data_IF_973511033271
#
_entry.id   IF_973511033271
#
_cell.length_a   1.000
_cell.length_b   1.000
_cell.length_c   1.000
_cell.angle_alpha   90.00
_cell.angle_beta   90.00
_cell.angle_gamma   90.00
#
_symmetry.space_group_name_H-M   'P 1'
#
loop_
_entity.id
_entity.type
_entity.pdbx_description
1 polymer ?
#
# COMPACT_ATOMS: atom_id res chain seq x y z
N UNK A 1 12.50 9.35 22.84
CA UNK A 1 12.11 7.91 22.21
C UNK A 1 11.55 7.21 23.28
N UNK A 2 10.85 6.05 23.47
CA UNK A 2 10.51 5.17 24.77
C UNK A 2 9.59 5.51 25.06
N UNK A 3 8.38 6.60 24.34
CA UNK A 3 6.60 6.28 25.36
C UNK A 3 5.66 5.65 25.10
N UNK A 4 5.76 4.26 25.23
CA UNK A 4 5.12 2.99 24.58
C UNK A 4 3.45 3.20 24.73
N UNK A 5 3.30 3.93 25.91
CA UNK A 5 1.61 4.00 26.35
C UNK A 5 1.38 5.47 25.88
N UNK A 6 1.94 6.48 25.32
CA UNK A 6 1.52 7.39 24.73
C UNK A 6 1.58 6.81 23.12
N UNK A 7 2.13 6.22 22.32
CA UNK A 7 1.90 5.38 21.13
C UNK A 7 0.93 4.35 21.03
N UNK A 8 0.52 3.32 21.94
CA UNK A 8 -0.47 2.70 22.04
C UNK A 8 -1.62 3.32 22.26
N UNK A 9 -2.03 4.38 22.79
CA UNK A 9 -3.60 5.06 23.45
C UNK A 9 -3.48 6.08 21.45
N UNK A 10 -2.15 6.34 21.04
CA UNK A 10 -2.64 7.24 19.70
C UNK A 10 -3.14 6.28 18.60
N UNK A 11 -2.40 5.19 18.80
CA UNK A 11 -2.81 4.25 17.54
C UNK A 11 -4.57 3.43 18.16
N UNK A 12 -4.80 3.32 19.07
CA UNK A 12 -5.93 2.76 19.81
C UNK A 12 -7.03 3.63 19.77
N UNK A 13 -6.96 4.68 20.00
CA UNK A 13 -8.52 5.87 19.80
C UNK A 13 -8.59 5.85 18.06
N UNK A 14 -7.91 6.02 17.28
CA UNK A 14 -8.15 5.92 15.76
C UNK A 14 -8.68 4.46 15.37
N UNK A 15 -7.96 3.39 15.91
CA UNK A 15 -8.81 1.97 15.73
C UNK A 15 -10.27 2.10 16.11
N UNK A 16 -10.49 2.36 17.47
CA UNK A 16 -11.77 2.38 18.20
C UNK A 16 -13.08 2.88 17.10
N UNK A 17 -12.37 4.19 17.14
CA UNK A 17 -12.90 4.98 16.13
C UNK A 17 -13.47 4.66 14.59
N UNK A 18 -12.54 4.18 13.73
CA UNK A 18 -12.35 4.01 12.10
C UNK A 18 -12.77 2.16 12.18
N UNK A 19 -13.03 1.11 13.28
CA UNK A 19 -13.92 -0.05 13.21
C UNK A 19 -15.32 0.52 13.10
N UNK A 20 -15.28 1.53 14.64
CA UNK A 20 -16.88 1.50 14.42
C UNK A 20 -17.70 2.37 13.45
N UNK A 21 -17.36 2.74 12.15
CA UNK A 21 -17.35 3.00 10.92
C UNK A 21 -17.13 1.50 10.23
N UNK A 22 -16.50 0.96 10.15
CA UNK A 22 -16.50 -0.62 9.52
C UNK A 22 -15.52 0.02 8.40
N UNK A 23 -14.44 0.26 8.91
CA UNK A 23 -13.01 0.59 8.13
C UNK A 23 -11.73 0.00 8.54
N UNK A 24 -10.47 -0.06 7.92
CA UNK A 24 -9.75 -1.00 7.94
C UNK A 24 -8.61 -0.02 8.63
N UNK A 25 -7.69 0.05 9.64
CA UNK A 25 -6.66 1.19 9.72
C UNK A 25 -5.72 -0.03 9.61
N UNK A 26 -4.67 0.67 8.93
CA UNK A 26 -3.06 0.69 9.15
C UNK A 26 -1.88 1.69 9.40
N UNK A 27 -1.37 1.21 10.42
CA UNK A 27 -0.28 1.76 10.84
C UNK A 27 0.67 2.51 10.35
N UNK A 28 1.31 3.41 9.55
CA UNK A 28 2.45 3.70 9.13
C UNK A 28 4.04 3.92 9.81
N UNK A 29 4.87 2.96 10.39
CA UNK A 29 5.79 2.99 11.58
C UNK A 29 7.09 3.81 11.13
N UNK A 30 6.86 4.05 9.21
CA UNK A 30 8.13 5.02 9.24
C UNK A 30 9.47 4.43 9.06
N UNK A 31 9.96 2.76 8.74
CA UNK A 31 10.91 1.82 8.41
C UNK A 31 12.24 2.95 8.48
N UNK A 32 12.40 3.73 7.80
CA UNK A 32 13.64 4.40 7.21
C UNK A 32 14.47 5.28 8.59
N UNK A 33 13.47 5.84 10.11
CA UNK A 33 13.65 6.35 10.78
C UNK A 33 13.92 5.69 12.12
N UNK A 34 13.64 3.82 12.10
CA UNK A 34 13.30 3.28 13.13
C UNK A 34 14.59 2.03 12.92
N UNK A 35 15.49 2.07 14.48
CA UNK A 35 16.30 0.73 14.44
C UNK A 35 15.26 -0.78 14.29
N UNK A 36 15.82 -1.55 14.17
CA UNK A 36 15.30 -2.86 14.14
C UNK A 36 14.02 -3.28 15.57
N UNK A 37 14.43 -3.09 16.48
CA UNK A 37 14.45 -2.76 17.76
C UNK A 37 12.85 -1.99 17.96
N UNK A 38 13.56 -1.05 17.41
CA UNK A 38 11.96 0.41 17.59
C UNK A 38 11.03 -0.39 16.40
N UNK A 39 11.17 -0.66 15.40
CA UNK A 39 10.37 -1.45 14.31
C UNK A 39 9.49 -2.73 14.58
N UNK A 40 10.17 -3.70 16.10
CA UNK A 40 9.81 -4.57 15.94
C UNK A 40 8.68 -3.84 17.54
N UNK A 41 8.88 -3.29 18.14
CA UNK A 41 7.53 -2.50 19.48
C UNK A 41 6.79 -2.01 18.43
N UNK A 42 7.15 -0.97 17.57
CA UNK A 42 5.66 -0.14 16.94
C UNK A 42 4.95 -1.28 16.19
N UNK A 43 5.37 -2.41 15.90
CA UNK A 43 4.55 -3.60 15.25
C UNK A 43 3.93 -4.18 16.32
N UNK A 44 4.58 -4.47 17.49
CA UNK A 44 3.78 -5.11 18.41
C UNK A 44 2.59 -4.42 18.78
N UNK A 45 2.69 -3.12 19.26
CA UNK A 45 1.66 -1.65 19.54
C UNK A 45 0.77 -1.78 18.90
N UNK A 46 1.40 -1.47 17.32
CA UNK A 46 -0.06 -1.59 16.33
C UNK A 46 -0.69 -2.87 16.47
N UNK A 47 -0.18 -4.20 17.12
CA UNK A 47 -1.01 -5.39 16.39
C UNK A 47 -1.90 -5.20 17.76
N UNK A 48 -1.04 -4.76 19.52
CA UNK A 48 -2.14 -5.00 20.53
C UNK A 48 -2.99 -4.01 20.54
N UNK A 49 -3.16 -2.89 19.82
CA UNK A 49 -3.76 -1.89 19.40
C UNK A 49 -4.68 -1.96 18.65
N UNK A 50 -4.98 -3.51 18.03
CA UNK A 50 -6.31 -3.35 17.43
C UNK A 50 -6.02 -3.49 15.70
N UNK A 51 -4.60 -2.85 15.29
CA UNK A 51 -4.99 -2.37 13.86
C UNK A 51 -4.88 -3.42 13.05
N UNK A 52 -5.25 -3.21 11.71
CA UNK A 52 -5.19 -4.25 10.82
C UNK A 52 -4.04 -4.54 9.61
N UNK A 53 -3.25 -3.40 9.79
CA UNK A 53 -1.98 -3.76 8.74
C UNK A 53 -1.32 -2.58 9.76
N UNK A 54 0.15 -3.02 9.83
CA UNK A 54 1.64 -2.43 9.48
C UNK A 54 1.52 -2.05 8.42
N UNK A 55 2.43 -0.72 8.30
CA UNK A 55 3.05 -0.26 6.87
C UNK A 55 4.06 0.25 6.73
N UNK A 56 5.05 -0.07 5.86
CA UNK A 56 6.61 0.58 6.12
C UNK A 56 6.98 2.26 5.83
N UNK A 57 6.11 3.42 5.29
CA UNK A 57 6.50 4.38 4.48
C UNK A 57 5.54 5.14 4.25
N UNK A 58 5.95 6.24 4.78
CA UNK A 58 4.88 7.10 4.09
C UNK A 58 5.48 7.49 2.29
N UNK A 59 6.43 7.30 2.17
CA UNK A 59 7.39 8.11 0.71
C UNK A 59 7.61 9.29 0.19
N UNK A 60 7.74 9.92 2.00
CA UNK A 60 8.33 11.02 1.47
C UNK A 60 9.76 11.21 3.12
N UNK A 61 10.03 10.08 3.41
CA UNK A 61 11.25 10.23 4.01
C UNK A 61 12.42 9.99 3.22
N UNK A 62 13.51 9.60 3.72
CA UNK A 62 14.49 9.07 3.06
C UNK A 62 15.11 7.64 2.78
N UNK A 63 13.72 6.82 3.32
CA UNK A 63 13.79 5.37 2.51
C UNK A 63 12.74 4.64 2.54
N UNK A 64 12.56 3.76 1.70
CA UNK A 64 11.11 2.79 1.42
C UNK A 64 11.06 1.52 2.00
N UNK A 65 10.24 0.94 1.30
CA UNK A 65 9.93 -0.67 1.95
C UNK A 65 11.17 -1.35 1.17
N UNK A 66 11.91 -2.61 2.26
CA UNK A 66 13.00 -2.89 2.06
C UNK A 66 12.35 -4.44 2.17
N UNK A 67 12.83 -5.70 1.39
CA UNK A 67 12.84 -7.44 2.11
C UNK A 67 13.00 -7.49 3.12
N UNK A 68 14.42 -7.22 4.15
CA UNK A 68 14.23 -7.00 5.21
C UNK A 68 13.12 -6.72 6.34
N UNK A 69 12.80 -5.18 6.42
CA UNK A 69 12.28 -4.52 6.77
C UNK A 69 10.62 -5.18 6.74
N UNK A 70 10.21 -6.01 5.62
CA UNK A 70 8.81 -6.67 5.49
C UNK A 70 8.94 -8.00 6.39
N UNK A 71 10.17 -8.74 6.10
CA UNK A 71 10.14 -10.56 6.69
C UNK A 71 10.05 -9.78 8.21
N UNK A 72 10.95 -9.02 8.62
CA UNK A 72 10.88 -8.33 10.05
C UNK A 72 9.68 -8.25 11.03
N UNK A 73 9.02 -7.19 9.84
CA UNK A 73 7.42 -6.79 10.29
C UNK A 73 6.59 -8.34 10.31
N UNK A 74 6.58 -8.79 9.62
CA UNK A 74 5.62 -10.50 9.42
C UNK A 74 6.05 -10.99 10.47
N UNK A 75 7.39 -11.35 10.61
CA UNK A 75 7.84 -12.32 11.63
C UNK A 75 7.42 -11.64 13.01
N UNK A 76 7.36 -10.55 12.99
CA UNK A 76 6.94 -9.67 14.64
C UNK A 76 5.01 -9.68 14.45
N UNK A 77 4.48 -9.86 14.04
CA UNK A 77 2.84 -9.61 13.80
C UNK A 77 2.10 -10.77 13.45
N UNK A 78 2.67 -11.64 13.13
CA UNK A 78 2.30 -13.01 12.51
C UNK A 78 1.57 -13.07 11.55
N UNK A 79 0.21 -13.95 11.47
CA UNK A 79 -0.34 -14.62 10.26
C UNK A 79 -1.41 -13.42 10.22
N UNK A 80 -2.05 -13.09 11.54
CA UNK A 80 -3.17 -12.47 11.16
C UNK A 80 -3.57 -11.31 10.83
N UNK A 81 -2.54 -10.24 11.09
CA UNK A 81 -2.22 -8.81 10.82
C UNK A 81 -1.36 -8.92 8.90
N UNK A 82 -2.18 -7.47 8.86
CA UNK A 82 -1.75 -7.52 7.56
C UNK A 82 0.09 -6.83 7.13
N UNK A 83 0.61 -6.95 6.44
CA UNK A 83 1.68 -6.10 6.17
C UNK A 83 1.77 -5.73 4.33
N UNK A 84 1.89 -4.13 5.02
CA UNK A 84 1.80 -3.02 3.60
C UNK A 84 2.76 -2.47 3.14
N UNK A 85 3.75 -3.14 2.26
CA UNK A 85 5.02 -2.45 1.57
C UNK A 85 4.73 -1.03 0.80
N UNK A 86 4.96 -0.16 1.21
CA UNK A 86 5.31 0.80 0.41
C UNK A 86 6.12 1.63 0.49
N UNK A 87 6.69 2.56 -0.71
CA UNK A 87 7.57 3.62 -0.72
C UNK A 87 8.51 3.21 -1.22
N UNK A 88 9.37 3.77 -2.99
CA UNK A 88 10.09 2.72 -3.91
C UNK A 88 10.11 1.59 -4.69
N UNK A 89 8.36 1.46 -4.34
CA UNK A 89 8.02 -0.07 -5.16
C UNK A 89 7.45 0.12 -6.33
N UNK A 90 8.50 0.02 -7.73
CA UNK A 90 8.55 0.73 -9.33
C UNK A 90 8.79 -0.87 -10.56
N UNK A 91 8.66 -1.52 -10.06
CA UNK A 91 9.16 -2.77 -10.85
C UNK A 91 8.29 -4.29 -10.18
N UNK A 92 7.79 -5.29 -11.24
CA UNK A 92 7.51 -5.87 -10.88
C UNK A 92 8.09 -6.94 -9.90
N UNK A 93 9.16 -7.02 -10.01
CA UNK A 93 10.22 -7.62 -9.47
C UNK A 93 10.50 -6.89 -8.13
N UNK A 94 10.35 -5.82 -7.76
CA UNK A 94 10.45 -5.07 -6.21
C UNK A 94 8.82 -5.96 -5.58
N UNK A 95 8.02 -5.52 -6.32
CA UNK A 95 6.80 -6.51 -5.95
C UNK A 95 6.55 -7.54 -5.58
N UNK A 96 7.04 -8.47 -6.27
CA UNK A 96 6.80 -10.27 -6.04
C UNK A 96 8.13 -10.37 -4.80
N UNK A 97 9.22 -9.51 -4.96
CA UNK A 97 10.52 -9.90 -3.32
C UNK A 97 9.69 -9.24 -2.39
N UNK A 98 8.88 -8.39 -2.16
CA UNK A 98 7.91 -7.92 -1.26
C UNK A 98 6.95 -8.91 -0.96
N UNK A 99 6.49 -9.52 -1.55
CA UNK A 99 5.52 -10.13 -1.46
C UNK A 99 5.82 -11.74 -0.66
N UNK A 100 6.99 -12.18 -1.72
CA UNK A 100 7.90 -12.99 -1.23
C UNK A 100 8.43 -12.92 0.27
N UNK A 101 8.81 -11.78 0.91
CA UNK A 101 9.24 -11.37 2.31
C UNK A 101 7.86 -11.74 2.98
N UNK A 102 6.94 -11.81 2.79
CA UNK A 102 5.43 -11.59 3.45
C UNK A 102 4.92 -10.57 3.77
N UNK A 103 5.40 -9.56 2.52
CA UNK A 103 4.15 -8.73 2.40
C UNK A 103 2.39 -9.01 1.96
N UNK A 104 1.80 -8.41 2.17
CA UNK A 104 0.06 -8.81 1.81
C UNK A 104 -0.75 -8.29 0.97
N UNK A 105 0.19 -6.88 0.82
CA UNK A 105 -0.44 -5.63 0.73
C UNK A 105 1.05 -4.81 -0.31
N UNK A 106 0.75 -4.29 -1.35
CA UNK A 106 1.40 -3.46 -1.95
C UNK A 106 1.13 -2.20 -2.48
N UNK A 107 1.59 -0.78 -1.78
CA UNK A 107 1.19 0.55 -1.98
C UNK A 107 2.36 1.32 -3.11
N UNK A 108 1.76 1.40 -4.26
CA UNK A 108 2.73 1.65 -5.35
C UNK A 108 2.10 3.03 -6.50
N UNK A 109 2.76 3.87 -6.79
CA UNK A 109 1.84 4.92 -7.54
C UNK A 109 2.45 4.55 -8.92
N UNK A 110 3.28 3.30 -8.92
CA UNK A 110 3.66 2.82 -10.53
C UNK A 110 2.80 1.51 -10.90
N UNK A 111 1.54 1.32 -10.64
CA UNK A 111 1.11 0.12 -10.51
C UNK A 111 0.39 -0.36 -11.64
N UNK A 112 0.09 0.50 -12.78
CA UNK A 112 -0.22 -0.13 -13.80
C UNK A 112 0.75 -0.63 -15.04
N UNK A 113 2.00 -0.07 -14.55
CA UNK A 113 3.43 -0.36 -14.88
C UNK A 113 4.14 -1.97 -14.33
N UNK A 114 3.46 -2.16 -12.78
CA UNK A 114 4.18 -3.02 -12.43
C UNK A 114 2.78 -4.34 -12.76
N UNK A 115 1.85 -4.33 -13.33
CA UNK A 115 1.07 -4.94 -13.89
C UNK A 115 0.96 -5.31 -15.24
N UNK A 116 1.55 -4.71 -16.27
CA UNK A 116 1.62 -4.67 -17.68
C UNK A 116 3.04 -5.37 -17.83
N UNK A 117 3.63 -5.06 -17.04
CA UNK A 117 5.19 -5.75 -17.25
C UNK A 117 4.85 -7.21 -16.59
N UNK A 118 3.77 -8.20 -16.46
CA UNK A 118 3.01 -9.09 -16.50
C UNK A 118 3.20 -10.00 -17.69
N UNK A 119 2.90 -9.13 -18.97
CA UNK A 119 2.73 -9.81 -20.58
C UNK A 119 0.98 -10.34 -20.61
N UNK A 120 0.02 -9.82 -19.67
CA UNK A 120 -1.26 -9.59 -20.55
C UNK A 120 -1.66 -8.64 -21.61
N UNK A 121 -1.91 -8.94 -22.98
CA UNK A 121 -2.56 -8.05 -23.88
C UNK A 121 -3.33 -7.24 -23.60
N UNK A 122 -3.62 -6.51 -22.51
CA UNK A 122 -5.02 -5.80 -22.77
C UNK A 122 -5.41 -5.27 -24.37
N UNK A 123 -6.04 -6.89 -24.80
CA UNK A 123 -7.34 -6.18 -26.13
C UNK A 123 -8.44 -5.24 -25.55
N UNK A 124 -7.55 -3.96 -26.17
CA UNK A 124 -8.36 -2.73 -26.20
C UNK A 124 -9.36 -2.56 -26.84
N UNK A 125 -10.41 -3.19 -26.44
CA UNK A 125 -11.94 -3.41 -27.42
C UNK A 125 -12.12 -1.66 -27.97
N UNK A 126 -11.23 -1.50 -29.46
CA UNK A 126 -11.70 -0.60 -30.00
C UNK A 126 -13.07 -0.09 -30.01
N UNK A 127 -13.32 1.05 -29.47
CA UNK A 127 -14.63 1.48 -29.69
C UNK A 127 -15.17 1.73 -31.29
N UNK A 128 -16.07 1.65 -31.36
CA UNK A 128 -16.63 1.60 -33.09
C UNK A 128 -16.97 2.69 -32.95
N UNK A 129 -16.16 3.18 -34.16
CA UNK A 129 -16.08 4.59 -34.85
C UNK A 129 -16.57 4.69 -35.84
N UNK A 130 -18.22 5.67 -35.08
CA UNK A 130 -19.61 5.55 -35.85
C UNK A 130 -20.03 6.44 -35.79
N UNK A 131 -20.67 7.50 -36.15
CA UNK A 131 -20.91 8.20 -36.87
C UNK A 131 -20.31 9.46 -37.64
N UNK A 132 -19.85 9.16 -39.15
CA UNK A 132 -20.35 9.99 -40.26
C UNK A 132 -21.25 11.04 -40.04
N UNK A 133 -21.44 11.93 -40.07
CA UNK A 133 -22.23 13.16 -40.80
C UNK A 133 -22.32 13.45 -42.06
N UNK A 134 -23.51 13.73 -42.61
CA UNK A 134 -23.71 13.41 -44.04
C UNK A 134 -23.82 15.18 -43.95
N UNK A 135 -23.07 15.40 -45.16
CA UNK A 135 -22.82 16.71 -45.68
C UNK A 135 -24.16 17.08 -46.07
N UNK A 136 -24.62 18.39 -45.34
CA UNK A 136 -25.62 18.82 -46.13
C UNK A 136 -25.58 20.30 -47.22
N UNK A 137 -25.24 20.18 -48.17
CA UNK A 137 -25.24 20.89 -49.76
C UNK A 137 -26.34 21.33 -49.53
N UNK A 138 -25.94 22.48 -49.90
CA UNK A 138 -27.27 24.19 -50.51
C UNK A 138 -28.25 23.38 -51.29
N UNK A 139 -29.50 24.31 -51.16
CA UNK A 139 -29.79 25.40 -52.44
C UNK A 139 -30.91 26.04 -51.40
N UNK A 140 -30.75 27.26 -52.07
CA UNK A 140 -32.18 28.31 -52.30
C UNK A 140 -33.32 28.52 -51.59
N UNK A 141 -32.84 29.74 -50.66
CA UNK A 141 -33.99 30.76 -51.49
C UNK A 141 -33.10 32.44 -50.67
#
# INVERSE_FOLDING_TARGET
AGDSEVVAKDIRGVVETVHAAGSLVKVIIETALLTDEEKVIACLLAKEAGADFVKTSTGFSGGGATVHDIALMRKTVGPTIGVKASGGVHSREDAEALVAAGATRIGASAGVKIIQAGGTEVKTTASPSGTSSPAASSKAY
#
